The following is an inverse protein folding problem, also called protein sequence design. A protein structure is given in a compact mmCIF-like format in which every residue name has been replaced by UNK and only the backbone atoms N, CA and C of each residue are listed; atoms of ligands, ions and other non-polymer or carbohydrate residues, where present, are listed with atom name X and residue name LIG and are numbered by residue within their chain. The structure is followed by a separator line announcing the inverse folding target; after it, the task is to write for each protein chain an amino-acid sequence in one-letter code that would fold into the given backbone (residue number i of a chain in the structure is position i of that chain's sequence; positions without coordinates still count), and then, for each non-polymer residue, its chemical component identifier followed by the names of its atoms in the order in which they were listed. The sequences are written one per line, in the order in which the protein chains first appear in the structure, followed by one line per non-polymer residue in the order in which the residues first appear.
data_IF_942552716088
#
_entry.id   IF_942552716088
#
_cell.length_a   1.000
_cell.length_b   1.000
_cell.length_c   1.000
_cell.angle_alpha   90.00
_cell.angle_beta   90.00
_cell.angle_gamma   90.00
#
_symmetry.space_group_name_H-M   'P 1'
#
loop_
_entity.id
_entity.type
_entity.pdbx_description
1 polymer ?
#
# COMPACT_ATOMS: atom_id res chain seq x y z
N UNK A 1 -1.11 -12.79 -14.18
CA UNK A 1 -1.15 -13.90 -13.17
C UNK A 1 -2.75 -13.71 -12.49
N UNK A 2 -3.34 -14.62 -12.66
CA UNK A 2 -4.68 -14.63 -12.62
C UNK A 2 -5.17 -15.22 -10.83
N UNK A 3 -6.09 -14.37 -10.07
CA UNK A 3 -6.34 -14.02 -9.07
C UNK A 3 -7.96 -14.10 -8.84
N UNK A 4 -8.75 -14.73 -7.51
CA UNK A 4 -9.58 -14.73 -7.34
C UNK A 4 -10.57 -13.81 -6.34
N UNK A 5 -11.91 -13.05 -7.24
CA UNK A 5 -12.54 -12.44 -5.65
C UNK A 5 -13.97 -12.78 -5.77
N UNK A 6 -13.76 -13.14 -4.63
CA UNK A 6 -15.19 -14.15 -4.46
C UNK A 6 -15.65 -15.17 -5.74
N UNK A 7 -14.55 -15.75 -5.70
CA UNK A 7 -14.68 -17.40 -6.89
C UNK A 7 -14.52 -16.79 -8.30
N UNK A 8 -14.82 -15.50 -8.73
CA UNK A 8 -14.58 -14.95 -9.68
C UNK A 8 -13.14 -14.56 -10.17
N UNK A 9 -12.89 -14.94 -11.48
CA UNK A 9 -11.66 -14.82 -11.68
C UNK A 9 -11.06 -13.42 -12.08
N UNK A 10 -9.84 -12.99 -11.56
CA UNK A 10 -9.76 -11.57 -12.25
C UNK A 10 -8.36 -11.40 -12.66
N UNK A 11 -7.80 -11.18 -13.92
CA UNK A 11 -6.51 -11.09 -14.26
C UNK A 11 -5.81 -9.72 -13.39
N UNK A 12 -4.66 -10.14 -13.15
CA UNK A 12 -3.86 -9.03 -12.87
C UNK A 12 -2.47 -8.93 -13.93
N UNK A 13 -2.64 -7.56 -14.40
CA UNK A 13 -1.10 -7.02 -15.26
C UNK A 13 -0.25 -6.80 -14.34
N UNK A 14 1.32 -6.74 -15.76
CA UNK A 14 2.26 -6.03 -14.95
C UNK A 14 3.16 -7.17 -14.22
N UNK A 15 4.46 -6.36 -13.43
CA UNK A 15 5.11 -7.97 -13.13
C UNK A 15 5.77 -7.57 -11.50
N UNK A 16 4.94 -8.68 -10.94
CA UNK A 16 5.22 -8.70 -9.38
C UNK A 16 6.86 -8.60 -9.22
N UNK A 17 7.58 -7.95 -8.00
CA UNK A 17 8.65 -8.02 -7.68
C UNK A 17 8.84 -9.23 -6.99
N UNK A 18 10.01 -10.06 -6.82
CA UNK A 18 10.67 -11.54 -6.61
C UNK A 18 11.81 -11.24 -5.39
N UNK A 19 11.85 -11.86 -4.34
CA UNK A 19 12.63 -12.19 -3.76
C UNK A 19 13.91 -11.91 -4.43
N UNK A 20 14.86 -11.02 -3.91
CA UNK A 20 16.16 -10.60 -4.15
C UNK A 20 16.26 -9.34 -5.53
N UNK A 21 14.99 -9.05 -5.99
CA UNK A 21 14.41 -7.64 -7.22
C UNK A 21 14.38 -6.51 -6.26
N UNK A 22 15.61 -5.51 -7.19
CA UNK A 22 15.56 -4.21 -6.65
C UNK A 22 13.85 -4.10 -6.83
N UNK A 23 13.40 -3.40 -5.50
CA UNK A 23 11.85 -2.58 -5.78
C UNK A 23 11.86 -1.86 -6.66
N UNK A 24 10.85 -1.58 -7.42
CA UNK A 24 10.68 -0.07 -8.49
C UNK A 24 10.29 0.80 -7.70
N UNK A 25 11.15 2.42 -7.89
CA UNK A 25 10.36 3.58 -7.87
C UNK A 25 9.19 3.37 -7.91
N UNK A 26 8.79 4.30 -7.50
CA UNK A 26 7.03 4.85 -7.10
C UNK A 26 7.41 6.43 -6.65
N UNK A 27 6.12 6.94 -6.75
CA UNK A 27 5.61 8.33 -6.35
C UNK A 27 4.05 8.85 -6.36
N UNK A 28 3.70 7.99 -4.83
CA UNK A 28 2.65 8.20 -4.85
C UNK A 28 1.52 9.49 -3.91
N UNK A 29 0.16 9.43 -3.00
CA UNK A 29 -0.06 10.85 -2.74
C UNK A 29 -0.33 10.24 -0.99
N UNK A 30 0.20 10.81 -0.06
CA UNK A 30 0.00 11.04 0.90
C UNK A 30 -1.10 11.90 1.57
N UNK A 31 -1.64 11.82 2.37
CA UNK A 31 -2.56 12.51 3.21
C UNK A 31 -3.02 14.06 3.22
N UNK A 32 -1.99 14.02 3.24
CA UNK A 32 -2.02 15.68 2.69
C UNK A 32 -1.52 16.18 1.18
N UNK A 33 -2.08 15.19 0.33
CA UNK A 33 -1.87 15.62 -0.90
C UNK A 33 -0.52 16.05 -1.38
N UNK A 34 0.76 15.33 -0.49
CA UNK A 34 1.80 15.55 -1.02
C UNK A 34 2.33 14.23 -1.63
N UNK A 35 3.19 14.82 -3.03
CA UNK A 35 3.80 13.27 -3.28
C UNK A 35 5.27 12.71 -2.69
N UNK A 36 5.37 11.37 -2.09
CA UNK A 36 6.14 10.70 -1.48
C UNK A 36 6.02 9.29 -2.54
N UNK A 37 7.80 9.38 -2.24
CA UNK A 37 8.21 8.44 -2.82
C UNK A 37 8.92 6.78 -2.19
N UNK A 38 9.31 6.10 -2.74
CA UNK A 38 9.88 4.81 -2.10
C UNK A 38 11.15 5.30 -1.31
N UNK A 39 12.29 6.15 -2.03
CA UNK A 39 13.46 6.62 -1.50
C UNK A 39 13.65 7.80 -0.09
N UNK A 40 12.02 8.63 -0.13
CA UNK A 40 11.38 9.20 1.31
C UNK A 40 12.12 8.35 2.70
N UNK A 41 11.60 6.83 1.81
CA UNK A 41 11.75 6.02 3.34
C UNK A 41 13.63 5.18 3.51
N UNK A 42 14.16 5.69 3.13
CA UNK A 42 15.69 4.94 2.95
C UNK A 42 16.21 4.48 4.18
N UNK A 43 16.89 3.68 4.10
CA UNK A 43 17.12 3.17 5.71
C UNK A 43 16.38 2.39 6.28
N UNK A 44 15.22 2.26 6.11
CA UNK A 44 14.18 1.65 6.96
C UNK A 44 13.74 0.34 6.16
N UNK A 45 13.21 -0.87 6.44
CA UNK A 45 12.46 -1.87 6.06
C UNK A 45 11.01 -1.58 5.75
N UNK A 46 10.46 -2.07 4.92
CA UNK A 46 9.19 -1.28 4.23
C UNK A 46 8.02 -2.61 3.93
N UNK A 47 6.92 -2.64 4.60
CA UNK A 47 5.99 -3.73 4.42
C UNK A 47 5.20 -2.79 3.43
N UNK A 48 4.75 -3.23 2.55
CA UNK A 48 4.29 -2.84 1.30
C UNK A 48 2.45 -3.85 1.41
N UNK A 49 1.88 -3.16 2.31
CA UNK A 49 0.38 -3.63 2.47
C UNK A 49 -0.42 -2.74 1.30
N UNK A 50 -0.57 -3.77 -0.15
CA UNK A 50 -1.45 -3.21 -1.10
C UNK A 50 -2.58 -3.77 -0.78
N UNK A 51 -3.61 -2.71 -0.84
CA UNK A 51 -5.23 -3.34 -0.56
C UNK A 51 -6.05 -2.72 -1.85
N UNK A 52 -7.28 -3.78 -1.95
CA UNK A 52 -8.45 -3.19 -3.02
C UNK A 52 -8.89 -1.72 -2.79
N UNK A 53 -9.17 -1.75 -1.07
CA UNK A 53 -9.61 -0.61 -0.79
C UNK A 53 -9.71 -1.16 0.81
N UNK A 54 -8.84 -0.10 1.19
CA UNK A 54 -9.05 0.14 2.78
C UNK A 54 -10.37 0.37 3.14
N UNK A 55 -11.43 1.30 2.68
CA UNK A 55 -12.69 1.26 3.42
C UNK A 55 -13.35 0.04 3.92
N UNK A 56 -12.51 -1.57 3.63
CA UNK A 56 -13.27 -2.84 3.95
C UNK A 56 -12.79 -3.34 4.87
N UNK A 57 -13.69 -4.08 5.76
CA UNK A 57 -13.38 -4.93 6.88
C UNK A 57 -12.16 -5.90 6.89
N UNK A 58 -11.64 -6.50 6.16
CA UNK A 58 -10.63 -7.25 5.57
C UNK A 58 -9.34 -6.37 5.35
N UNK A 59 -9.13 -5.32 4.85
CA UNK A 59 -8.27 -4.49 4.37
C UNK A 59 -7.97 -3.57 5.39
N UNK A 60 -9.11 -3.22 6.32
CA UNK A 60 -8.66 -2.26 7.76
C UNK A 60 -8.14 -3.72 8.68
N UNK A 61 -8.54 -4.86 8.65
CA UNK A 61 -8.01 -5.99 9.84
C UNK A 61 -6.47 -5.88 9.25
N UNK A 62 -6.11 -5.84 7.90
CA UNK A 62 -4.90 -6.45 7.63
C UNK A 62 -3.91 -4.64 8.04
N UNK A 63 -4.26 -3.56 7.94
CA UNK A 63 -3.33 -2.84 8.25
C UNK A 63 -2.91 -2.60 9.91
N UNK A 64 -4.42 -3.13 10.61
CA UNK A 64 -3.62 -3.37 12.01
C UNK A 64 -3.18 -4.02 12.43
N UNK A 65 -2.76 -5.53 11.71
CA UNK A 65 -2.42 -6.75 11.83
C UNK A 65 -0.44 -6.24 11.72
N UNK A 66 -0.58 -5.93 10.14
CA UNK A 66 0.80 -5.39 10.14
C UNK A 66 1.19 -3.69 11.05
N UNK A 67 0.68 -3.20 11.25
CA UNK A 67 0.89 -2.09 12.11
C UNK A 67 1.42 -2.59 13.84
N UNK A 68 1.12 -3.48 14.18
CA UNK A 68 1.27 -4.20 15.63
C UNK A 68 2.57 -4.87 15.36
N UNK A 69 2.64 -5.86 14.13
CA UNK A 69 3.72 -6.28 14.10
C UNK A 69 4.88 -5.88 13.35
N UNK A 70 5.04 -4.44 13.36
CA UNK A 70 6.14 -3.80 12.72
C UNK A 70 7.08 -3.50 13.96
N UNK A 71 7.83 -3.72 14.22
CA UNK A 71 9.33 -3.81 14.93
C UNK A 71 10.60 -3.35 14.52
N UNK A 72 11.10 -2.76 15.24
CA UNK A 72 12.33 -2.34 14.87
C UNK A 72 12.06 -0.74 13.85
N UNK A 73 13.25 -0.63 12.90
CA UNK A 73 13.30 0.41 12.04
C UNK A 73 12.51 -0.03 10.78
N UNK A 74 11.27 -0.30 10.78
CA UNK A 74 10.29 -0.79 10.24
C UNK A 74 9.01 0.35 9.82
N UNK A 75 8.92 0.63 8.32
CA UNK A 75 7.82 1.56 8.17
C UNK A 75 6.17 0.60 7.34
N UNK A 76 5.12 0.60 7.48
CA UNK A 76 4.03 -0.02 6.81
C UNK A 76 3.73 1.28 6.05
N UNK A 77 3.61 0.67 4.71
CA UNK A 77 2.48 1.71 3.60
C UNK A 77 1.94 0.84 3.25
N UNK A 78 0.64 0.97 3.65
CA UNK A 78 -0.44 1.10 3.18
C UNK A 78 -0.89 1.52 2.04
N UNK A 79 -1.12 0.96 0.12
CA UNK A 79 -0.99 1.41 -0.63
C UNK A 79 -2.28 0.89 -1.23
N UNK A 80 -3.10 2.23 -2.06
CA UNK A 80 -4.36 1.79 -2.30
C UNK A 80 -5.15 2.64 -3.59
N UNK A 81 -6.58 2.28 -4.27
CA UNK A 81 -6.60 3.48 -5.07
C UNK A 81 -7.59 4.25 -4.60
N UNK A 82 -7.61 4.32 -3.40
CA UNK A 82 -8.33 5.44 -2.23
C UNK A 82 -7.85 6.59 -2.85
N UNK A 83 -8.66 7.67 -2.21
CA UNK A 83 -8.29 8.88 -2.62
C UNK A 83 -8.29 8.95 -1.24
N UNK A 84 -7.02 10.15 -0.99
CA UNK A 84 -6.11 10.14 -0.04
C UNK A 84 -7.42 10.78 1.41
N UNK A 85 -8.46 11.33 1.21
CA UNK A 85 -9.02 11.86 2.04
C UNK A 85 -9.64 10.64 2.89
N UNK A 86 -10.27 9.97 1.92
CA UNK A 86 -10.80 8.65 2.79
C UNK A 86 -9.68 7.66 3.62
N UNK A 87 -8.82 7.21 3.24
CA UNK A 87 -7.78 6.91 3.85
C UNK A 87 -7.54 7.73 5.24
N UNK A 88 -7.30 8.61 5.58
CA UNK A 88 -7.05 10.00 6.67
C UNK A 88 -8.09 9.12 7.62
N UNK A 89 -9.81 9.67 7.19
CA UNK A 89 -10.84 8.90 8.07
C UNK A 89 -10.25 7.59 8.62
N UNK A 90 -9.89 6.63 8.04
CA UNK A 90 -9.62 5.36 8.59
C UNK A 90 -8.05 5.36 9.35
N UNK A 91 -7.22 6.02 9.27
CA UNK A 91 -5.99 6.15 9.88
C UNK A 91 -6.12 6.95 11.55
N UNK A 92 -7.05 7.93 11.05
CA UNK A 92 -7.54 8.50 12.37
C UNK A 92 -8.76 7.73 13.64
N UNK A 93 -9.48 6.90 12.46
CA UNK A 93 -10.08 5.94 13.93
C UNK A 93 -9.17 4.92 14.30
N UNK A 94 -8.17 4.14 13.91
CA UNK A 94 -7.89 3.36 14.32
C UNK A 94 -6.23 3.40 15.11
N UNK A 95 -5.78 4.61 15.53
CA UNK A 95 -4.36 4.88 15.94
C UNK A 95 -2.88 4.63 15.57
N UNK A 96 -3.09 4.43 14.00
CA UNK A 96 -1.76 3.58 13.91
C UNK A 96 -0.73 4.45 13.47
N UNK A 97 0.18 4.43 14.18
CA UNK A 97 1.31 5.62 14.46
C UNK A 97 2.75 5.13 13.47
N UNK A 98 2.87 3.88 12.58
CA UNK A 98 3.92 3.32 12.16
C UNK A 98 3.50 3.30 10.66
N UNK A 99 2.21 3.65 10.11
CA UNK A 99 1.85 3.57 9.10
C UNK A 99 1.89 4.70 8.58
N UNK A 100 1.88 4.83 7.60
CA UNK A 100 1.83 5.74 5.99
C UNK A 100 1.10 5.50 4.94
N UNK A 101 -0.27 6.13 4.83
CA UNK A 101 -1.50 5.61 3.85
C UNK A 101 -0.64 6.62 2.27
N UNK A 102 -0.57 5.99 1.34
CA UNK A 102 -0.42 6.36 0.05
C UNK A 102 -1.09 5.66 -1.21
N UNK A 103 -1.73 6.69 -1.63
CA UNK A 103 -3.06 6.99 -2.59
C UNK A 103 -2.25 6.45 -4.05
N UNK A 104 -3.04 5.77 -4.83
CA UNK A 104 -2.37 5.42 -6.56
C UNK A 104 -3.01 6.56 -7.30
N UNK A 105 -3.79 7.56 -6.70
CA UNK A 105 -4.93 8.78 -7.09
C UNK A 105 -3.67 9.62 -7.96
N UNK A 106 -1.82 9.83 -8.00
CA UNK A 106 -1.35 9.85 -8.43
C UNK A 106 -0.48 8.96 -8.42
N UNK A 107 0.31 8.68 -9.66
CA UNK A 107 1.61 7.35 -9.90
C UNK A 107 0.60 6.00 -10.03
N UNK A 108 -0.17 6.01 -10.63
CA UNK A 108 -0.86 4.78 -10.97
C UNK A 108 -0.17 3.58 -11.61
N UNK A 109 1.16 4.12 -12.53
CA UNK A 109 1.95 3.11 -12.67
C UNK A 109 2.40 2.29 -11.90
N UNK A 110 2.57 2.75 -10.21
CA UNK A 110 2.23 2.11 -9.38
C UNK A 110 2.04 -0.16 -9.33
N UNK A 111 1.30 0.44 -9.93
CA UNK A 111 0.39 -0.73 -10.01
C UNK A 111 0.67 -1.90 -10.76
N UNK A 112 1.12 -1.30 -12.10
CA UNK A 112 2.08 -2.61 -13.52
C UNK A 112 3.06 -2.26 -13.10
N UNK A 113 4.24 -1.66 -12.17
CA UNK A 113 5.16 -1.71 -11.62
C UNK A 113 5.15 -2.84 -11.01
N UNK A 114 4.41 -3.12 -9.88
CA UNK A 114 4.31 -4.23 -8.89
C UNK A 114 3.63 -4.96 -9.29
N UNK A 115 3.25 -5.41 -10.42
CA UNK A 115 2.09 -6.75 -10.45
C UNK A 115 0.33 -6.90 -9.99
N UNK A 116 0.32 -5.73 -9.91
CA UNK A 116 -0.93 -5.30 -9.25
C UNK A 116 -1.72 -4.53 -9.81
N UNK A 117 -1.86 -4.50 -10.69
CA UNK A 117 -3.07 -3.70 -11.83
C UNK A 117 -4.28 -4.60 -12.67
#
# INVERSE_FOLDING_TARGET
MAVTLGGNPIDVSGSFPKVGDTAPDFKLVNKDLADVSLADFAGKKKILNIVPSLDTPVCAKSTKVFNDAAVGNTVVLIIAADLPFAMSRFCGAESTNNVVTLSTMRGAEFMKNYGVA
#
